data_IF_810993377833
#
_entry.id   IF_810993377833
#
_cell.length_a   1.000
_cell.length_b   1.000
_cell.length_c   1.000
_cell.angle_alpha   90.00
_cell.angle_beta   90.00
_cell.angle_gamma   90.00
#
_symmetry.space_group_name_H-M   'P 1'
#
loop_
_entity.id
_entity.type
_entity.pdbx_description
1 polymer ?
#
# COMPACT_ATOMS: atom_id res chain seq x y z
N UNK A 1 8.23 -0.18 39.72
CA UNK A 1 6.92 0.39 38.72
C UNK A 1 6.93 1.01 37.81
N UNK A 2 8.40 1.87 37.88
CA UNK A 2 8.52 3.06 36.45
C UNK A 2 9.23 1.77 35.69
N UNK A 3 10.44 1.12 35.71
CA UNK A 3 10.12 0.18 34.95
C UNK A 3 9.26 -0.60 34.04
N UNK A 4 7.97 -1.23 35.16
CA UNK A 4 7.01 -1.96 33.96
C UNK A 4 6.15 -0.57 33.54
N UNK A 5 5.91 0.36 33.57
CA UNK A 5 5.31 1.71 32.94
C UNK A 5 6.24 1.43 31.98
N UNK A 6 7.71 2.05 32.09
CA UNK A 6 7.97 1.97 30.55
C UNK A 6 8.01 0.97 29.68
N UNK A 7 8.31 -0.53 29.69
CA UNK A 7 8.32 -1.82 29.12
C UNK A 7 6.64 -1.23 28.75
N UNK A 8 5.60 -1.38 28.83
CA UNK A 8 4.06 -0.72 28.62
C UNK A 8 4.08 0.09 27.80
N UNK A 9 4.64 1.13 27.84
CA UNK A 9 4.62 2.05 26.95
C UNK A 9 5.23 1.85 25.52
N UNK A 10 6.88 1.17 26.04
CA UNK A 10 7.15 0.63 24.51
C UNK A 10 6.56 -0.24 24.07
N UNK A 11 5.77 -1.19 24.39
CA UNK A 11 5.01 -2.35 24.46
C UNK A 11 3.87 -2.10 22.84
N UNK A 12 3.48 -0.34 23.53
CA UNK A 12 2.09 -0.02 23.01
C UNK A 12 3.02 0.82 21.65
N UNK A 13 4.04 1.49 21.73
CA UNK A 13 4.35 1.90 20.64
C UNK A 13 4.62 1.46 19.27
N UNK A 14 5.07 -0.21 19.96
CA UNK A 14 5.34 -1.13 19.11
C UNK A 14 4.24 -1.55 18.63
N UNK A 15 3.11 -1.84 19.06
CA UNK A 15 1.74 -1.92 18.68
C UNK A 15 1.37 -0.91 17.75
N UNK A 16 1.04 0.22 18.09
CA UNK A 16 0.91 1.30 17.27
C UNK A 16 1.82 1.37 15.89
N UNK A 17 3.54 1.29 15.90
CA UNK A 17 3.79 0.72 14.39
C UNK A 17 3.13 -0.37 13.53
N UNK A 18 2.85 -1.20 14.25
CA UNK A 18 2.16 -2.18 13.50
C UNK A 18 0.91 -2.25 12.76
N UNK A 19 0.41 -1.19 13.41
CA UNK A 19 -0.90 -0.79 13.41
C UNK A 19 -0.88 -0.06 12.24
N UNK A 20 0.03 1.22 12.05
CA UNK A 20 0.41 1.91 11.44
C UNK A 20 0.60 1.24 9.77
N UNK A 21 1.18 0.34 9.97
CA UNK A 21 1.44 -0.76 8.77
C UNK A 21 0.41 -1.21 8.25
N UNK A 22 -0.90 -2.43 8.76
CA UNK A 22 -1.85 -2.43 8.91
C UNK A 22 -2.80 -1.45 8.19
N UNK A 23 -2.63 -0.18 8.52
CA UNK A 23 -3.87 0.23 8.25
C UNK A 23 -3.69 1.23 6.62
N UNK A 24 -1.72 1.32 6.50
CA UNK A 24 -1.53 1.38 5.30
C UNK A 24 -1.95 0.68 4.14
N UNK A 25 -1.51 -0.70 4.52
CA UNK A 25 -1.63 -1.74 3.75
C UNK A 25 -3.26 -1.73 3.17
N UNK A 26 -4.42 -1.65 4.58
CA UNK A 26 -5.57 -1.50 4.35
C UNK A 26 -6.31 -0.50 3.45
N UNK A 27 -5.63 0.56 3.49
CA UNK A 27 -5.93 1.83 2.33
C UNK A 27 -5.49 1.45 1.26
N UNK A 28 -4.70 0.85 0.72
CA UNK A 28 -4.18 0.29 -0.79
C UNK A 28 -5.31 -0.40 -1.08
N UNK A 29 -5.73 -1.83 -0.06
CA UNK A 29 -6.57 -2.55 -0.23
C UNK A 29 -8.22 -1.76 -0.94
N UNK A 30 -8.38 -1.15 0.09
CA UNK A 30 -9.72 -0.19 -0.06
C UNK A 30 -9.61 0.63 -1.24
N UNK A 31 -8.71 1.38 -2.02
CA UNK A 31 -8.38 2.34 -3.18
C UNK A 31 -8.40 1.46 -3.86
N UNK A 32 -7.78 -0.03 -3.82
CA UNK A 32 -8.04 -0.67 -5.35
C UNK A 32 -9.24 -1.29 -5.20
N UNK A 33 -9.90 -1.05 -3.92
CA UNK A 33 -11.53 -2.21 -4.05
C UNK A 33 -12.24 -0.81 -4.69
N UNK A 34 -12.05 0.21 -4.41
CA UNK A 34 -13.30 1.39 -4.97
C UNK A 34 -12.45 1.84 -6.45
N UNK A 35 -11.35 1.66 -6.87
CA UNK A 35 -10.98 1.89 -8.06
C UNK A 35 -11.87 0.62 -9.38
N UNK A 36 -11.78 -0.68 -8.56
CA UNK A 36 -12.35 -2.05 -9.29
C UNK A 36 -14.04 -1.88 -9.38
N UNK A 37 -14.28 -1.58 -8.59
CA UNK A 37 -16.04 -0.80 -8.61
C UNK A 37 -16.43 -0.02 -9.42
N UNK A 38 -15.79 0.94 -9.68
CA UNK A 38 -15.95 1.92 -10.35
C UNK A 38 -15.40 1.70 -12.21
N UNK A 39 -15.40 1.02 -12.34
CA UNK A 39 -14.54 0.32 -13.40
C UNK A 39 -15.60 -1.19 -14.25
N UNK A 40 -16.25 -1.61 -13.54
CA UNK A 40 -17.47 -2.74 -13.44
C UNK A 40 -16.48 -4.22 -13.21
N UNK A 41 -15.02 -3.92 -12.79
CA UNK A 41 -14.52 -5.70 -13.25
C UNK A 41 -14.90 -6.61 -11.98
N UNK A 42 -14.98 -7.86 -12.46
CA UNK A 42 -15.42 -8.60 -11.24
C UNK A 42 -14.67 -8.52 -10.34
N UNK A 43 -14.85 -8.28 -9.27
CA UNK A 43 -14.03 -8.89 -7.80
C UNK A 43 -14.05 -10.13 -8.05
N UNK A 44 -12.66 -10.44 -7.70
CA UNK A 44 -11.83 -11.83 -7.52
C UNK A 44 -10.91 -11.57 -6.40
N UNK A 45 -11.35 -12.70 -5.47
CA UNK A 45 -11.16 -13.02 -4.22
C UNK A 45 -9.17 -12.43 -4.24
N UNK A 46 -8.41 -12.37 -5.20
CA UNK A 46 -7.10 -12.09 -5.56
C UNK A 46 -6.45 -11.02 -5.32
N UNK A 47 -7.37 -9.80 -5.32
CA UNK A 47 -6.86 -8.77 -4.21
C UNK A 47 -7.00 -8.78 -2.84
N UNK A 48 -7.81 -9.51 -2.47
CA UNK A 48 -7.34 -9.83 -0.95
C UNK A 48 -6.04 -10.85 -0.74
N UNK A 49 -5.88 -12.00 -1.42
CA UNK A 49 -4.59 -12.60 -1.44
C UNK A 49 -3.50 -12.28 -1.20
N UNK A 50 -3.15 -10.75 -2.09
CA UNK A 50 -1.82 -10.08 -2.30
C UNK A 50 -2.02 -8.80 -1.23
N UNK A 51 -2.84 -8.54 -1.01
CA UNK A 51 -2.81 -7.74 0.34
C UNK A 51 -1.82 -8.67 1.83
N UNK A 52 -3.15 -9.68 1.91
CA UNK A 52 -2.30 -10.85 2.76
C UNK A 52 -0.85 -11.34 2.95
N UNK A 53 -0.28 -11.79 1.46
CA UNK A 53 0.80 -11.65 1.13
C UNK A 53 1.64 -10.93 1.14
N UNK A 54 1.35 -9.37 0.88
CA UNK A 54 1.97 -8.34 1.16
C UNK A 54 2.18 -7.74 2.68
N UNK A 55 1.19 -8.19 3.82
CA UNK A 55 1.24 -7.86 5.52
C UNK A 55 2.16 -8.69 6.08
N UNK A 56 2.04 -10.33 5.30
CA UNK A 56 2.82 -11.50 5.63
C UNK A 56 4.30 -10.62 5.55
N UNK A 57 4.88 -10.41 4.48
CA UNK A 57 6.73 -9.96 3.79
C UNK A 57 6.61 -8.53 4.99
N UNK A 58 5.98 -7.68 5.35
CA UNK A 58 5.93 -6.64 5.68
C UNK A 58 5.74 -6.93 7.44
N UNK A 59 4.95 -7.48 7.81
CA UNK A 59 5.40 -8.21 9.81
C UNK A 59 6.66 -9.40 9.94
N UNK A 60 6.84 -10.05 8.76
CA UNK A 60 7.88 -10.75 8.74
C UNK A 60 9.73 -9.42 8.88
N UNK A 61 9.51 -8.40 8.22
CA UNK A 61 10.12 -7.62 8.44
C UNK A 61 10.16 -6.84 9.60
N UNK A 62 9.41 -6.31 9.92
CA UNK A 62 8.92 -5.59 11.00
C UNK A 62 9.05 -6.27 12.35
N UNK A 63 9.22 -7.63 12.59
CA UNK A 63 9.47 -8.57 13.76
C UNK A 63 11.13 -8.86 13.69
N UNK A 64 11.66 -8.74 12.76
CA UNK A 64 13.16 -8.81 12.65
C UNK A 64 13.77 -7.56 12.76
N UNK A 65 12.91 -6.73 12.60
CA UNK A 65 13.28 -5.13 13.29
C UNK A 65 13.26 -4.85 14.35
N UNK A 66 12.29 -5.34 15.51
CA UNK A 66 11.87 -5.23 16.70
C UNK A 66 12.88 -6.50 17.40
N UNK A 67 13.20 -7.74 16.97
CA UNK A 67 14.12 -7.97 17.57
C UNK A 67 15.24 -7.32 17.58
N UNK A 68 15.53 -6.84 16.65
CA UNK A 68 16.72 -5.59 17.04
C UNK A 68 16.58 -4.59 17.81
N UNK A 69 15.81 -4.00 18.10
CA UNK A 69 15.30 -3.18 18.88
C UNK A 69 15.51 -3.87 20.46
N UNK A 70 14.58 -5.00 20.54
CA UNK A 70 15.04 -5.40 21.75
C UNK A 70 16.57 -6.18 22.36
N UNK A 71 16.93 -6.20 21.00
CA UNK A 71 18.87 -6.39 21.59
C UNK A 71 19.29 -5.29 21.57
N UNK A 72 19.35 -3.76 21.39
CA UNK A 72 19.28 -2.80 22.00
C UNK A 72 19.27 -2.18 23.02
N UNK A 73 18.04 -2.40 23.26
CA UNK A 73 17.14 -2.00 24.47
C UNK A 73 17.77 -2.91 26.00
N UNK A 74 18.07 -4.03 26.01
CA UNK A 74 18.72 -5.05 26.42
C UNK A 74 19.92 -4.63 26.93
N UNK A 75 20.79 -3.95 25.72
CA UNK A 75 22.25 -3.26 25.93
C UNK A 75 21.77 -2.00 26.76
N UNK A 76 21.25 -1.08 26.23
CA UNK A 76 20.47 0.12 27.35
C UNK A 76 20.25 -0.04 28.62
N UNK A 77 19.83 -1.03 29.47
CA UNK A 77 19.43 -1.47 30.23
C UNK A 77 20.88 -2.04 31.21
N UNK A 78 21.74 -2.68 30.19
CA UNK A 78 22.74 -3.31 30.80
C UNK A 78 23.57 -2.17 31.26
N UNK A 79 23.56 -0.86 30.68
CA UNK A 79 24.31 0.32 30.66
C UNK A 79 23.66 1.07 31.91
N UNK A 80 22.49 1.04 32.02
CA UNK A 80 21.60 1.64 33.06
C UNK A 80 22.27 1.34 34.16
N UNK A 81 21.97 -0.25 34.37
CA UNK A 81 22.00 -1.09 36.24
C UNK A 81 24.03 -0.86 36.37
N UNK A 82 24.81 -0.83 35.13
CA UNK A 82 26.16 -1.35 35.84
C UNK A 82 26.72 0.12 35.54
N UNK A 83 26.78 1.31 34.65
CA UNK A 83 27.09 1.91 34.20
C UNK A 83 26.28 3.33 34.98
N UNK A 84 25.46 3.79 35.19
CA UNK A 84 24.06 4.56 35.54
C UNK A 84 23.85 5.28 34.15
N UNK A 85 23.78 5.08 33.46
CA UNK A 85 23.38 5.70 31.83
C UNK A 85 22.02 5.77 31.90
N UNK A 86 21.51 6.37 32.42
CA UNK A 86 19.90 6.79 31.97
C UNK A 86 19.53 7.09 30.90
N UNK A 87 19.67 6.64 29.76
CA UNK A 87 19.53 6.63 28.62
C UNK A 87 17.80 5.87 28.14
N UNK A 88 17.05 7.25 27.18
CA UNK A 88 15.80 6.04 27.00
C UNK A 88 15.47 5.20 26.33
N UNK A 89 14.78 4.21 26.53
CA UNK A 89 14.26 2.78 25.90
C UNK A 89 13.51 3.62 24.89
N UNK A 90 13.63 3.28 23.04
CA UNK A 90 12.72 3.47 22.69
C UNK A 90 13.53 2.48 21.22
N UNK A 91 12.15 1.89 20.32
CA UNK A 91 11.81 1.20 19.29
C UNK A 91 12.34 1.95 17.65
N UNK A 92 13.83 2.45 17.95
CA UNK A 92 13.63 2.86 17.00
C UNK A 92 14.42 2.22 15.51
N UNK A 93 14.88 1.11 15.43
CA UNK A 93 15.25 0.80 14.20
C UNK A 93 13.31 0.34 13.61
N UNK A 94 12.91 -0.78 14.59
CA UNK A 94 11.55 -0.84 14.55
C UNK A 94 10.28 0.35 13.70
N UNK A 95 10.72 1.40 14.32
CA UNK A 95 9.87 3.08 13.80
C UNK A 95 10.52 3.18 12.12
N UNK A 96 11.57 3.35 12.12
CA UNK A 96 11.92 3.81 10.49
C UNK A 96 11.49 2.56 9.44
N UNK A 97 11.64 1.04 9.98
CA UNK A 97 11.14 0.51 9.16
C UNK A 97 9.39 0.41 9.09
N UNK A 98 8.67 0.89 9.80
CA UNK A 98 7.01 0.78 9.76
C UNK A 98 6.97 2.65 8.74
N UNK A 99 8.09 3.34 9.54
CA UNK A 99 8.01 4.62 8.22
C UNK A 99 7.84 4.63 6.70
N UNK A 100 8.87 3.33 6.82
CA UNK A 100 9.33 3.30 5.08
C UNK A 100 8.68 2.28 4.80
N UNK A 101 8.00 1.37 5.38
CA UNK A 101 6.82 0.58 4.73
C UNK A 101 5.92 1.51 4.28
N UNK A 102 5.48 2.26 5.66
CA UNK A 102 4.09 3.60 5.28
C UNK A 102 4.61 4.04 4.09
N UNK A 103 5.56 4.88 3.67
CA UNK A 103 5.93 5.74 2.31
C UNK A 103 5.76 4.78 1.45
N UNK A 104 6.28 3.42 1.19
CA UNK A 104 6.10 2.39 -0.08
C UNK A 104 4.41 2.02 -0.37
N UNK A 105 3.58 1.91 1.01
CA UNK A 105 2.31 1.68 0.43
C UNK A 105 1.83 3.37 -0.42
N UNK A 106 2.27 4.35 0.57
CA UNK A 106 0.90 5.70 0.15
C UNK A 106 1.71 5.75 -1.02
N UNK A 107 3.09 5.38 -2.10
CA UNK A 107 4.01 5.57 -3.10
C UNK A 107 3.01 4.23 -4.12
N UNK A 108 2.82 3.36 -3.69
CA UNK A 108 1.86 2.36 -4.61
C UNK A 108 0.55 3.10 -4.76
N UNK A 109 -0.10 4.04 -4.46
CA UNK A 109 -1.57 4.28 -4.28
C UNK A 109 -1.37 5.01 -5.46
N UNK A 110 -0.32 5.82 -5.09
CA UNK A 110 -0.21 7.34 -5.87
C UNK A 110 0.67 6.44 -7.81
N UNK A 111 0.99 5.47 -7.68
CA UNK A 111 1.30 5.12 -8.86
C UNK A 111 0.50 4.05 -9.62
N UNK A 112 -0.35 3.36 -8.55
CA UNK A 112 -1.66 3.06 -9.11
C UNK A 112 -2.77 3.88 -9.89
N UNK A 113 -2.92 5.35 -9.46
CA UNK A 113 -3.26 6.44 -9.98
C UNK A 113 -3.43 6.92 -11.44
N UNK A 114 -1.84 7.24 -11.25
CA UNK A 114 -1.00 7.65 -12.48
C UNK A 114 -1.15 6.60 -13.68
N UNK A 115 -1.14 4.99 -13.39
CA UNK A 115 -1.41 4.53 -14.31
C UNK A 115 -2.51 4.19 -14.93
N UNK A 116 -3.27 4.22 -14.20
CA UNK A 116 -4.79 4.35 -14.36
C UNK A 116 -5.17 5.13 -15.35
N UNK A 117 -4.78 6.73 -15.24
CA UNK A 117 -4.88 8.21 -16.08
C UNK A 117 -4.24 7.66 -17.22
N UNK A 118 -2.55 7.45 -17.33
CA UNK A 118 -2.43 6.77 -18.53
C UNK A 118 -2.86 5.94 -19.62
N UNK A 119 -3.21 5.01 -18.88
CA UNK A 119 -3.94 4.05 -19.71
C UNK A 119 -5.33 4.37 -20.18
N UNK A 120 -5.99 4.93 -19.98
CA UNK A 120 -7.28 5.73 -20.13
C UNK A 120 -6.89 6.88 -21.47
N UNK A 121 -5.80 7.85 -21.22
CA UNK A 121 -5.27 8.18 -22.19
C UNK A 121 -4.51 7.58 -23.42
N UNK A 122 -4.16 6.69 -22.94
CA UNK A 122 -3.57 5.52 -24.35
C UNK A 122 -4.73 4.98 -25.43
N UNK A 123 -6.15 4.90 -24.57
CA UNK A 123 -7.20 4.14 -25.18
C UNK A 123 -7.96 5.16 -26.22
N UNK A 124 -7.71 6.44 -25.74
CA UNK A 124 -8.60 7.53 -26.22
C UNK A 124 -7.40 7.96 -27.54
N UNK A 125 -6.26 7.69 -27.66
CA UNK A 125 -5.19 7.91 -28.61
C UNK A 125 -5.34 7.27 -28.90
N UNK A 126 -5.22 5.63 -29.26
CA UNK A 126 -5.73 4.15 -30.13
C UNK A 126 -7.35 4.80 -30.84
N UNK A 127 -8.13 4.93 -30.13
CA UNK A 127 -9.61 5.36 -31.01
C UNK A 127 -9.50 6.35 -32.10
N UNK A 128 -9.29 7.40 -31.44
CA UNK A 128 -9.16 8.53 -31.91
C UNK A 128 -7.49 8.54 -33.45
N UNK A 129 -6.64 7.73 -33.29
CA UNK A 129 -5.49 7.53 -34.60
C UNK A 129 -6.71 6.44 -35.35
N UNK A 130 -7.77 5.33 -35.07
CA UNK A 130 -8.33 4.01 -35.41
C UNK A 130 -9.35 5.33 -36.43
N UNK A 131 -9.74 6.21 -36.01
CA UNK A 131 -11.17 7.01 -36.27
C UNK A 131 -10.45 8.00 -37.28
N UNK A 132 -9.03 8.21 -36.97
CA UNK A 132 -8.36 9.16 -38.39
C UNK A 132 -7.93 8.15 -39.45
N UNK A 133 -8.10 6.74 -39.39
CA UNK A 133 -7.69 6.04 -40.50
C UNK A 133 -8.65 5.33 -41.43
N UNK A 134 -9.80 5.72 -40.79
CA UNK A 134 -11.11 5.68 -41.99
C UNK A 134 -12.11 6.42 -42.29
N UNK A 135 -10.92 7.14 -42.65
CA UNK A 135 -11.44 8.76 -43.23
C UNK A 135 -12.37 8.95 -44.70
N UNK A 136 -13.20 8.29 -44.92
CA UNK A 136 -14.42 7.80 -45.94
C UNK A 136 -15.53 7.93 -46.16
N UNK A 137 -16.33 7.29 -44.58
CA UNK A 137 -17.77 7.07 -44.63
C UNK A 137 -17.94 7.55 -43.10
N UNK A 138 -18.94 8.60 -43.27
CA UNK A 138 -19.64 9.01 -41.69
C UNK A 138 -20.14 7.88 -41.35
N UNK A 139 -21.07 7.11 -41.99
CA UNK A 139 -21.79 5.78 -41.35
C UNK A 139 -20.96 4.68 -40.91
N UNK A 140 -19.47 4.39 -41.35
CA UNK A 140 -18.63 3.33 -40.76
C UNK A 140 -18.30 4.03 -39.44
N UNK A 141 -17.84 5.27 -39.51
CA UNK A 141 -17.66 5.68 -38.11
C UNK A 141 -18.59 5.73 -36.38
N UNK A 142 -19.81 5.82 -37.10
CA UNK A 142 -20.93 6.20 -36.31
C UNK A 142 -20.88 4.21 -36.20
N UNK A 143 -20.96 3.22 -36.93
CA UNK A 143 -21.32 2.33 -36.63
C UNK A 143 -19.87 1.55 -35.75
N UNK A 144 -18.47 1.84 -36.00
CA UNK A 144 -17.54 1.78 -35.09
C UNK A 144 -18.00 1.93 -33.52
N UNK A 145 -18.29 3.34 -33.41
CA UNK A 145 -18.46 3.96 -32.17
C UNK A 145 -19.93 3.16 -31.45
N UNK A 146 -20.34 2.51 -32.40
CA UNK A 146 -21.95 1.94 -31.57
C UNK A 146 -21.30 0.39 -31.06
N UNK A 147 -20.77 0.01 -32.00
CA UNK A 147 -20.21 -1.33 -31.73
C UNK A 147 -19.10 -1.50 -31.09
N UNK A 148 -18.19 -0.41 -30.58
CA UNK A 148 -17.57 -0.15 -29.10
C UNK A 148 -18.11 0.20 -27.85
N UNK A 149 -19.41 1.23 -28.08
CA UNK A 149 -20.46 1.57 -27.44
C UNK A 149 -20.80 0.02 -26.52
N UNK A 150 -21.49 -0.50 -27.54
CA UNK A 150 -22.54 -2.41 -27.12
C UNK A 150 -21.46 -3.26 -26.89
N UNK A 151 -20.13 -3.51 -27.18
CA UNK A 151 -19.24 -4.27 -26.56
C UNK A 151 -18.57 -3.53 -25.10
N UNK A 152 -19.24 -2.59 -24.67
CA UNK A 152 -18.81 -2.11 -23.34
C UNK A 152 -20.36 -2.00 -22.18
N UNK A 153 -21.11 -2.34 -23.10
CA UNK A 153 -22.97 -2.42 -22.52
C UNK A 153 -23.17 -4.00 -22.08
N UNK A 154 -22.62 -4.71 -23.15
CA UNK A 154 -22.65 -6.22 -21.96
C UNK A 154 -21.89 -6.95 -21.25
N UNK A 155 -21.59 -6.27 -20.72
CA UNK A 155 -21.10 -6.99 -18.70
C UNK A 155 -21.28 -6.30 -17.87
#
# INVERSE_FOLDING_TARGET
MKELNEIFIVAWIVFGLYMLVFFAAMADLCSGIRKAKLRGEVRSSYGFKRTVDKLARYYNLLIALTVVDCMQMAGIWYLDIFYGYHIPIFPVVTLIGAIGLGIIEVKSIFEKAEDKVRNDYQQVLMLAGEIAKHRTDPEEIAKAVVDYINKGSGK
#
